data_IF_356646691707
#
_entry.id   IF_356646691707
#
_cell.length_a   1.000
_cell.length_b   1.000
_cell.length_c   1.000
_cell.angle_alpha   90.00
_cell.angle_beta   90.00
_cell.angle_gamma   90.00
#
_symmetry.space_group_name_H-M   'P 1'
#
loop_
_entity.id
_entity.type
_entity.pdbx_description
1 polymer ?
#
# COMPACT_ATOMS: atom_id res chain seq x y z
N UNK A 1 12.50 -3.70 -0.29
CA UNK A 1 12.14 -4.33 1.33
C UNK A 1 12.01 -6.11 1.32
N UNK A 2 13.30 -6.39 2.51
CA UNK A 2 13.12 -7.53 2.85
C UNK A 2 11.58 -8.22 3.13
N UNK A 3 11.11 -9.64 2.57
CA UNK A 3 9.58 -9.78 2.77
C UNK A 3 10.02 -11.07 4.24
N UNK A 4 8.93 -10.62 4.88
CA UNK A 4 9.08 -11.35 6.66
C UNK A 4 8.10 -12.39 6.77
N UNK A 5 8.34 -13.47 7.70
CA UNK A 5 7.94 -14.58 7.53
C UNK A 5 6.53 -13.91 9.16
N UNK A 6 5.22 -14.02 8.93
CA UNK A 6 4.38 -13.49 9.73
C UNK A 6 3.68 -14.87 10.10
N UNK A 7 2.80 -15.39 11.46
CA UNK A 7 1.95 -16.53 11.80
C UNK A 7 0.91 -15.80 11.10
N UNK A 8 0.23 -17.36 10.37
CA UNK A 8 -0.74 -16.90 9.75
C UNK A 8 -1.95 -17.25 10.66
N UNK A 9 -3.08 -16.24 10.45
CA UNK A 9 -4.21 -17.11 11.63
C UNK A 9 -5.48 -16.74 10.87
N UNK A 10 -6.18 -17.91 10.59
CA UNK A 10 -7.31 -18.29 9.80
C UNK A 10 -8.62 -17.27 9.77
N UNK A 11 -8.53 -16.91 11.11
CA UNK A 11 -9.90 -16.41 11.89
C UNK A 11 -9.75 -14.66 11.39
N UNK A 12 -8.24 -14.16 11.06
CA UNK A 12 -8.06 -12.91 10.96
C UNK A 12 -7.73 -12.58 9.72
N UNK A 13 -8.51 -12.23 8.88
CA UNK A 13 -8.01 -11.21 7.50
C UNK A 13 -6.84 -10.48 8.00
N UNK A 14 -5.25 -10.63 7.60
CA UNK A 14 -4.55 -10.32 7.22
C UNK A 14 -4.05 -9.95 5.92
N UNK A 15 -4.12 -8.71 5.15
CA UNK A 15 -4.19 -8.47 3.93
C UNK A 15 -2.10 -8.24 3.40
N UNK A 16 -1.60 -8.11 4.66
CA UNK A 16 -0.01 -8.41 4.45
C UNK A 16 0.30 -10.14 3.50
N UNK A 17 -0.33 -10.68 3.93
CA UNK A 17 0.17 -11.79 3.51
C UNK A 17 -1.21 -12.86 2.59
N UNK A 18 -1.85 -11.44 1.69
CA UNK A 18 -2.44 -12.15 0.95
C UNK A 18 -1.68 -11.43 -0.39
N UNK A 19 -1.38 -12.73 -1.55
CA UNK A 19 -0.79 -12.54 -2.38
C UNK A 19 -1.72 -12.74 -4.09
N UNK A 20 -1.67 -12.11 -4.87
CA UNK A 20 -1.84 -12.39 -6.47
C UNK A 20 -0.73 -12.55 -7.61
N UNK A 21 -1.26 -13.64 -8.09
CA UNK A 21 -0.50 -14.02 -9.57
C UNK A 21 -0.76 -13.24 -10.63
N UNK A 22 -0.44 -12.55 -11.50
CA UNK A 22 -0.15 -12.11 -12.87
C UNK A 22 -0.58 -12.65 -13.58
N UNK A 23 -1.17 -12.07 -14.32
CA UNK A 23 -0.93 -12.78 -16.23
C UNK A 23 0.35 -13.82 -15.99
N UNK A 24 -0.11 -14.62 -17.55
CA UNK A 24 1.37 -15.53 -17.70
C UNK A 24 2.41 -14.34 -18.50
N UNK A 25 3.35 -14.62 -17.87
CA UNK A 25 4.54 -13.27 -18.53
C UNK A 25 4.98 -14.40 -19.39
N UNK A 26 5.15 -15.47 -19.74
CA UNK A 26 6.22 -16.36 -20.31
C UNK A 26 6.40 -17.96 -19.85
N UNK A 27 5.94 -18.38 -20.50
CA UNK A 27 6.34 -20.25 -20.28
C UNK A 27 5.61 -20.29 -19.11
N UNK A 28 4.39 -20.17 -18.88
CA UNK A 28 3.51 -20.59 -17.30
C UNK A 28 3.71 -19.99 -16.51
N UNK A 29 4.99 -18.88 -16.23
CA UNK A 29 5.54 -17.99 -15.27
C UNK A 29 4.53 -16.65 -14.52
N UNK A 30 4.46 -16.42 -13.51
CA UNK A 30 3.45 -15.08 -13.39
C UNK A 30 4.43 -14.77 -12.05
N UNK A 31 4.07 -13.09 -12.13
CA UNK A 31 4.61 -12.38 -11.30
C UNK A 31 3.35 -12.72 -10.13
N UNK A 32 4.03 -12.38 -8.93
CA UNK A 32 3.66 -12.64 -7.29
C UNK A 32 3.59 -11.34 -6.71
N UNK A 33 2.17 -10.32 -6.37
CA UNK A 33 2.54 -9.41 -5.90
C UNK A 33 1.37 -9.42 -4.95
N UNK A 34 1.66 -8.31 -4.00
CA UNK A 34 0.35 -7.48 -2.92
C UNK A 34 -0.79 -7.63 -3.36
N UNK A 35 -1.79 -7.85 -2.67
CA UNK A 35 -3.28 -7.59 -3.09
C UNK A 35 -3.34 -6.30 -2.77
N UNK A 36 -2.79 -5.37 -1.40
CA UNK A 36 -3.09 -4.05 -1.43
C UNK A 36 -2.03 -3.11 -1.76
N UNK A 37 -0.88 -4.01 -2.43
CA UNK A 37 -0.01 -2.92 -3.63
C UNK A 37 0.51 -3.94 -4.94
N UNK A 38 -0.11 -3.58 -5.90
CA UNK A 38 -0.03 -4.37 -6.79
C UNK A 38 1.53 -3.64 -8.01
N UNK A 39 1.91 -2.81 -7.38
CA UNK A 39 3.56 -2.24 -7.64
C UNK A 39 4.71 -2.81 -7.08
N UNK A 40 4.49 -3.33 -6.12
CA UNK A 40 5.76 -4.46 -5.79
C UNK A 40 4.82 -5.66 -5.64
N UNK A 41 5.80 -6.10 -6.48
CA UNK A 41 6.22 -8.34 -6.94
C UNK A 41 7.10 -8.90 -5.68
N UNK A 42 7.31 -9.90 -5.82
CA UNK A 42 8.10 -10.49 -5.28
C UNK A 42 9.37 -10.70 -6.40
N UNK A 43 10.89 -10.35 -5.98
CA UNK A 43 11.82 -10.20 -6.68
C UNK A 43 13.05 -11.02 -5.90
N UNK A 44 13.81 -12.20 -6.73
CA UNK A 44 14.46 -12.87 -6.18
C UNK A 44 16.36 -11.76 -6.66
N UNK A 45 16.44 -11.41 -4.76
CA UNK A 45 17.29 -10.11 -5.32
C UNK A 45 18.74 -10.00 -5.49
N UNK A 46 19.67 -9.46 -6.56
CA UNK A 46 20.29 -10.02 -7.69
C UNK A 46 19.77 -11.06 -7.97
N UNK A 47 19.00 -12.28 -7.96
CA UNK A 47 18.69 -13.59 -8.74
C UNK A 47 19.28 -13.53 -10.44
N UNK A 48 18.88 -12.34 -11.24
CA UNK A 48 19.17 -12.33 -12.11
C UNK A 48 20.95 -12.58 -12.69
N UNK A 49 20.98 -13.25 -14.37
CA UNK A 49 22.56 -13.22 -14.85
C UNK A 49 23.36 -12.64 -14.63
N UNK A 50 22.85 -11.44 -14.84
CA UNK A 50 24.20 -9.89 -14.76
C UNK A 50 24.59 -10.34 -12.85
N UNK A 51 24.00 -10.15 -11.80
CA UNK A 51 24.43 -10.54 -10.50
C UNK A 51 24.70 -11.51 -10.23
N UNK A 52 24.89 -12.82 -10.91
CA UNK A 52 25.04 -14.22 -10.43
C UNK A 52 24.19 -14.96 -10.32
N UNK A 53 22.84 -14.68 -10.86
CA UNK A 53 21.51 -15.71 -10.57
C UNK A 53 21.42 -15.88 -9.23
N UNK A 54 19.96 -16.83 -9.10
CA UNK A 54 19.61 -17.03 -7.60
C UNK A 54 20.48 -18.58 -7.37
N UNK A 55 21.03 -18.41 -6.42
CA UNK A 55 22.00 -19.23 -5.33
C UNK A 55 21.04 -19.54 -3.94
N UNK A 56 21.80 -20.59 -3.63
CA UNK A 56 21.42 -21.29 -1.89
C UNK A 56 21.60 -19.22 -0.96
N UNK A 57 20.79 -18.95 -0.01
CA UNK A 57 20.33 -17.87 0.54
C UNK A 57 19.67 -16.79 -0.14
N UNK A 58 19.48 -17.04 -1.51
CA UNK A 58 18.53 -15.66 -2.50
C UNK A 58 17.64 -14.91 -1.70
N UNK A 59 17.82 -13.72 -1.02
CA UNK A 59 16.65 -13.33 -0.59
C UNK A 59 15.63 -12.82 -1.63
N UNK A 60 14.44 -12.98 -0.80
CA UNK A 60 13.16 -12.58 -1.67
C UNK A 60 13.13 -11.22 -1.21
N UNK A 61 12.64 -9.98 -1.82
CA UNK A 61 12.18 -8.61 -1.57
C UNK A 61 11.18 -8.06 -2.54
N UNK A 62 10.74 -7.25 -1.48
CA UNK A 62 9.63 -6.61 -2.41
C UNK A 62 10.41 -5.64 -3.52
N UNK A 63 9.87 -5.27 -4.37
CA UNK A 63 10.88 -4.62 -5.45
C UNK A 63 9.34 -3.96 -6.75
N UNK A 64 9.95 -3.28 -6.89
CA UNK A 64 9.06 -2.49 -8.29
C UNK A 64 9.07 -3.56 -9.58
N UNK A 65 7.85 -3.70 -10.54
CA UNK A 65 8.31 -4.38 -11.51
C UNK A 65 9.48 -3.96 -12.88
N UNK A 66 10.11 -4.69 -12.93
CA UNK A 66 11.26 -4.44 -13.79
C UNK A 66 11.36 -5.60 -15.06
N UNK A 67 10.10 -6.29 -15.20
CA UNK A 67 10.19 -7.65 -16.20
C UNK A 67 11.39 -7.83 -16.30
N UNK A 68 12.45 -8.00 -15.12
CA UNK A 68 13.73 -9.53 -15.09
C UNK A 68 12.94 -10.77 -14.62
N UNK A 69 13.50 -11.62 -15.03
CA UNK A 69 13.43 -12.97 -14.80
C UNK A 69 13.39 -13.70 -13.65
N UNK A 70 14.03 -12.91 -12.71
CA UNK A 70 14.39 -12.74 -11.23
C UNK A 70 12.96 -12.44 -10.64
N UNK A 71 11.86 -12.06 -11.27
CA UNK A 71 10.41 -11.66 -10.81
C UNK A 71 9.72 -12.55 -11.40
N UNK A 72 10.02 -13.77 -12.26
CA UNK A 72 8.86 -14.38 -12.62
C UNK A 72 8.77 -15.63 -12.13
N UNK A 73 7.76 -15.87 -11.21
CA UNK A 73 7.19 -16.91 -10.59
C UNK A 73 6.83 -18.32 -11.24
N UNK A 74 6.56 -19.43 -10.25
CA UNK A 74 6.31 -20.54 -10.95
C UNK A 74 5.65 -21.21 -9.48
N UNK A 75 4.32 -21.12 -9.33
CA UNK A 75 3.71 -22.02 -7.90
C UNK A 75 3.01 -23.69 -8.70
N UNK A 76 3.74 -24.54 -8.08
CA UNK A 76 3.92 -25.79 -8.18
C UNK A 76 3.24 -26.73 -6.94
N UNK A 77 2.42 -27.28 -6.93
CA UNK A 77 2.20 -28.58 -5.96
C UNK A 77 3.93 -29.08 -5.67
N UNK A 78 3.66 -29.82 -4.73
CA UNK A 78 5.55 -30.21 -4.66
C UNK A 78 5.12 -32.04 -5.17
N UNK A 79 5.87 -32.20 -6.45
CA UNK A 79 6.10 -33.69 -7.05
C UNK A 79 6.65 -33.80 -8.15
N UNK A 80 6.58 -34.97 -9.11
CA UNK A 80 7.27 -34.58 -10.19
C UNK A 80 7.39 -33.15 -11.16
N UNK A 81 6.50 -32.65 -11.03
CA UNK A 81 5.90 -31.78 -12.25
C UNK A 81 6.77 -30.75 -11.64
N UNK A 82 7.23 -30.18 -10.05
CA UNK A 82 8.26 -29.48 -9.66
C UNK A 82 9.77 -29.64 -10.05
N UNK A 83 9.94 -31.34 -10.13
CA UNK A 83 11.51 -31.41 -10.93
C UNK A 83 11.42 -31.65 -12.41
N UNK A 84 10.34 -31.58 -13.19
CA UNK A 84 10.01 -31.80 -14.34
C UNK A 84 11.17 -30.87 -15.39
N UNK A 85 12.09 -31.55 -16.03
CA UNK A 85 13.23 -30.63 -16.83
C UNK A 85 12.51 -29.80 -18.27
N UNK A 86 12.58 -28.74 -18.33
CA UNK A 86 12.25 -27.87 -19.46
C UNK A 86 11.62 -28.90 -20.65
N UNK A 87 10.58 -28.39 -21.22
CA UNK A 87 10.12 -29.23 -22.50
C UNK A 87 11.58 -28.53 -23.21
N UNK A 88 12.01 -29.51 -23.98
CA UNK A 88 13.18 -28.91 -25.01
C UNK A 88 12.51 -27.84 -26.08
N UNK A 89 12.83 -26.68 -25.71
CA UNK A 89 12.59 -25.67 -26.74
C UNK A 89 13.51 -25.78 -28.03
N UNK A 90 13.52 -26.36 -29.40
CA UNK A 90 13.91 -26.57 -30.44
C UNK A 90 14.74 -25.36 -30.48
N UNK A 91 16.28 -25.08 -30.46
CA UNK A 91 17.43 -24.20 -31.21
C UNK A 91 16.54 -23.28 -31.95
N UNK A 92 16.61 -21.78 -31.87
CA UNK A 92 16.25 -21.07 -32.70
C UNK A 92 16.83 -21.63 -33.97
N UNK A 93 15.72 -21.50 -35.58
CA UNK A 93 16.39 -22.06 -36.53
C UNK A 93 17.66 -20.93 -36.64
N UNK A 94 18.20 -21.54 -37.50
CA UNK A 94 19.62 -21.11 -37.71
C UNK A 94 19.27 -19.75 -38.41
N UNK A 95 19.80 -18.68 -38.18
CA UNK A 95 19.62 -17.43 -39.17
C UNK A 95 20.79 -17.21 -40.26
N UNK A 96 19.79 -18.09 -41.29
CA UNK A 96 20.48 -17.90 -42.90
C UNK A 96 21.31 -16.56 -42.56
N UNK A 97 22.55 -16.57 -42.25
CA UNK A 97 23.22 -15.23 -42.93
C UNK A 97 23.22 -14.61 -44.41
N UNK A 98 22.53 -13.76 -44.79
CA UNK A 98 22.33 -13.24 -46.27
C UNK A 98 23.73 -12.58 -46.50
N UNK A 99 24.82 -13.48 -47.64
CA UNK A 99 26.32 -13.88 -48.07
C UNK A 99 26.02 -12.24 -48.63
N UNK A 100 27.53 -11.67 -48.15
CA UNK A 100 28.19 -11.23 -48.64
C UNK A 100 27.71 -10.22 -50.45
N UNK A 101 27.25 -9.18 -50.86
CA UNK A 101 26.87 -9.45 -52.37
C UNK A 101 27.28 -7.48 -51.66
N UNK A 102 28.66 -6.71 -52.59
CA UNK A 102 29.02 -5.45 -52.55
C UNK A 102 28.29 -4.46 -52.77
N UNK A 103 29.15 -3.13 -52.36
CA UNK A 103 28.88 -2.33 -52.67
C UNK A 103 30.33 -1.04 -52.33
N UNK A 104 30.27 0.02 -52.96
CA UNK A 104 31.56 0.48 -53.27
C UNK A 104 32.11 1.28 -51.82
N UNK A 105 33.20 1.62 -52.02
CA UNK A 105 34.02 2.50 -50.72
C UNK A 105 33.68 3.94 -50.42
N UNK A 106 33.48 4.44 -49.20
CA UNK A 106 33.47 5.83 -48.91
C UNK A 106 34.52 6.50 -49.63
N UNK A 107 33.86 8.17 -49.81
CA UNK A 107 35.62 9.10 -49.83
C UNK A 107 36.18 9.75 -48.61
N UNK A 108 37.41 9.68 -48.69
CA UNK A 108 37.83 10.15 -47.37
C UNK A 108 37.92 11.63 -46.68
N UNK A 109 38.24 11.37 -45.80
CA UNK A 109 38.02 12.08 -44.35
C UNK A 109 38.61 13.80 -44.67
N UNK A 110 37.42 14.80 -44.44
CA UNK A 110 37.67 16.44 -44.02
C UNK A 110 36.99 16.65 -42.45
N UNK A 111 38.23 17.42 -41.71
CA UNK A 111 37.65 17.53 -40.79
C UNK A 111 36.81 17.98 -40.12
N UNK A 112 35.97 18.11 -38.82
CA UNK A 112 35.64 19.20 -38.40
C UNK A 112 35.89 18.80 -36.58
N UNK A 113 36.29 19.87 -35.48
CA UNK A 113 36.26 19.34 -34.07
C UNK A 113 35.26 19.12 -33.94
N UNK A 114 35.13 18.52 -32.18
CA UNK A 114 33.87 18.66 -31.58
C UNK A 114 33.57 20.08 -30.93
N UNK A 115 32.41 20.05 -30.90
CA UNK A 115 31.34 20.82 -29.97
C UNK A 115 31.54 20.81 -28.68
N UNK A 116 31.71 21.95 -27.61
CA UNK A 116 31.82 21.85 -25.95
C UNK A 116 30.33 21.45 -25.39
N UNK A 117 30.16 20.92 -24.47
CA UNK A 117 29.10 20.52 -23.69
C UNK A 117 27.89 21.50 -23.28
N UNK A 118 26.93 20.76 -23.83
CA UNK A 118 25.54 21.84 -23.31
C UNK A 118 25.66 21.46 -21.56
N UNK A 119 25.48 23.06 -21.14
CA UNK A 119 25.30 23.51 -19.74
C UNK A 119 23.95 22.60 -19.31
N UNK A 120 24.02 22.68 -18.21
CA UNK A 120 23.49 22.25 -17.02
C UNK A 120 22.21 22.95 -16.75
N UNK A 121 20.60 21.95 -17.50
CA UNK A 121 19.47 22.47 -16.91
C UNK A 121 19.08 22.21 -16.21
N UNK A 122 18.37 22.55 -14.90
CA UNK A 122 17.30 22.03 -14.01
C UNK A 122 16.10 21.10 -14.55
N UNK A 123 15.81 20.51 -13.88
CA UNK A 123 14.37 20.08 -14.06
C UNK A 123 13.30 20.77 -13.58
N UNK A 124 12.88 21.24 -14.16
CA UNK A 124 11.59 22.53 -13.47
C UNK A 124 10.21 20.76 -13.50
N UNK A 125 9.32 20.86 -11.94
CA UNK A 125 8.18 20.34 -12.45
C UNK A 125 7.37 20.67 -13.36
N UNK A 126 6.61 19.10 -14.41
CA UNK A 126 5.87 19.69 -15.35
C UNK A 126 4.71 18.61 -15.54
N UNK A 127 3.51 18.84 -15.23
CA UNK A 127 2.60 18.10 -14.88
C UNK A 127 1.66 17.17 -15.92
N UNK A 128 1.06 16.30 -15.57
CA UNK A 128 0.91 14.93 -16.12
C UNK A 128 -0.69 15.50 -16.76
N UNK A 129 -0.64 15.06 -18.26
CA UNK A 129 -1.87 15.60 -18.97
C UNK A 129 -3.22 14.74 -18.43
N UNK A 130 -4.68 14.95 -18.20
CA UNK A 130 -5.71 14.86 -17.95
C UNK A 130 -6.45 13.66 -18.65
N UNK A 131 -6.97 12.39 -17.75
CA UNK A 131 -7.57 11.37 -18.92
C UNK A 131 -8.53 12.05 -19.68
N UNK A 132 -9.27 11.28 -20.86
CA UNK A 132 -10.30 11.84 -21.54
C UNK A 132 -11.47 11.57 -20.99
N UNK A 133 -12.48 12.60 -20.85
CA UNK A 133 -13.70 12.50 -20.65
C UNK A 133 -14.39 10.99 -21.48
N UNK A 134 -15.35 10.13 -20.38
CA UNK A 134 -16.36 9.14 -21.13
C UNK A 134 -17.21 9.30 -19.97
N UNK A 135 -18.20 9.32 -19.78
CA UNK A 135 -19.63 8.48 -20.55
C UNK A 135 -20.22 7.90 -19.33
N UNK A 136 -21.45 8.58 -19.28
CA UNK A 136 -22.20 7.95 -17.85
C UNK A 136 -21.70 6.08 -17.80
N UNK A 137 -21.66 6.03 -16.37
CA UNK A 137 -21.85 5.17 -15.97
C UNK A 137 -23.20 4.52 -15.07
N UNK A 138 -24.15 4.04 -15.72
CA UNK A 138 -25.12 3.63 -14.43
C UNK A 138 -24.86 2.48 -13.24
N UNK A 139 -25.09 2.42 -12.33
CA UNK A 139 -24.62 1.42 -10.99
C UNK A 139 -25.27 0.20 -11.76
N UNK A 140 -24.68 -0.87 -11.32
CA UNK A 140 -25.15 -2.25 -11.48
C UNK A 140 -26.30 -2.60 -10.56
N UNK A 141 -27.36 -3.26 -11.19
CA UNK A 141 -28.31 -4.07 -10.45
C UNK A 141 -28.14 -4.63 -9.40
N UNK A 142 -28.92 -4.92 -8.21
CA UNK A 142 -28.62 -5.27 -6.73
C UNK A 142 -28.75 -6.67 -7.50
N UNK A 143 -27.79 -7.92 -6.61
CA UNK A 143 -28.05 -9.17 -6.59
C UNK A 143 -29.16 -10.03 -6.19
N UNK A 144 -29.61 -10.50 -7.41
CA UNK A 144 -31.07 -11.65 -7.05
C UNK A 144 -30.45 -12.56 -5.98
N UNK A 145 -31.20 -12.98 -5.04
CA UNK A 145 -31.14 -13.88 -3.97
C UNK A 145 -30.50 -15.32 -4.01
N UNK A 146 -29.15 -15.98 -4.39
CA UNK A 146 -28.99 -17.31 -4.10
C UNK A 146 -29.47 -18.01 -3.04
N UNK A 147 -30.29 -18.83 -2.75
CA UNK A 147 -30.16 -19.80 -1.63
C UNK A 147 -29.15 -20.33 -1.92
N UNK A 148 -28.30 -20.23 -0.73
CA UNK A 148 -26.99 -21.57 -0.65
C UNK A 148 -27.47 -22.37 0.56
N UNK A 149 -27.19 -23.91 0.50
CA UNK A 149 -27.05 -24.98 1.09
C UNK A 149 -26.66 -24.62 2.28
N UNK A 150 -27.39 -24.60 3.64
CA UNK A 150 -26.98 -24.20 4.78
C UNK A 150 -25.49 -25.44 5.64
N UNK A 151 -24.83 -24.66 5.74
CA UNK A 151 -23.68 -25.40 6.64
C UNK A 151 -23.94 -24.43 7.97
N UNK A 152 -24.13 -25.27 8.93
CA UNK A 152 -23.55 -24.76 10.52
C UNK A 152 -23.68 -24.09 10.94
N UNK A 153 -24.16 -23.15 11.91
CA UNK A 153 -24.43 -21.48 12.58
C UNK A 153 -23.63 -21.63 13.33
N UNK A 154 -22.49 -21.16 13.14
CA UNK A 154 -21.91 -20.30 14.22
C UNK A 154 -22.41 -18.75 14.44
N UNK A 155 -22.72 -18.15 15.11
CA UNK A 155 -22.85 -16.60 15.40
C UNK A 155 -21.60 -15.94 15.75
N UNK A 156 -20.88 -15.41 15.11
CA UNK A 156 -19.65 -14.45 15.83
C UNK A 156 -19.85 -13.98 16.66
N UNK A 157 -19.19 -14.13 17.90
CA UNK A 157 -19.03 -13.82 19.39
C UNK A 157 -19.42 -12.36 19.45
N UNK A 158 -20.76 -12.37 20.01
CA UNK A 158 -21.60 -10.90 20.13
C UNK A 158 -20.40 -9.64 20.35
N UNK A 159 -20.63 -8.80 19.42
CA UNK A 159 -20.08 -7.22 20.36
C UNK A 159 -20.65 -7.25 21.84
N UNK A 160 -20.69 -7.99 22.80
CA UNK A 160 -21.26 -7.95 24.29
C UNK A 160 -20.45 -8.87 25.22
N UNK A 161 -19.61 -7.96 25.41
CA UNK A 161 -18.67 -8.62 26.58
C UNK A 161 -17.46 -7.40 26.98
N UNK A 162 -17.92 -5.83 26.66
CA UNK A 162 -16.91 -5.23 27.26
C UNK A 162 -17.73 -5.21 28.65
N UNK A 163 -17.12 -5.41 29.95
CA UNK A 163 -17.36 -5.41 31.34
C UNK A 163 -17.51 -4.21 31.74
N UNK A 164 -18.70 -3.56 31.75
CA UNK A 164 -18.89 -2.26 32.79
C UNK A 164 -18.19 -1.83 34.15
N UNK A 165 -17.19 -1.74 33.92
CA UNK A 165 -16.53 -1.73 35.22
C UNK A 165 -15.36 -1.51 35.19
N UNK A 166 -14.70 -0.43 35.59
CA UNK A 166 -13.72 0.53 36.01
C UNK A 166 -12.20 0.68 35.19
N UNK A 167 -12.81 2.23 34.31
CA UNK A 167 -11.38 2.71 33.74
C UNK A 167 -10.21 2.03 33.86
N UNK A 168 -9.83 0.82 32.81
CA UNK A 168 -8.71 0.58 32.26
C UNK A 168 -8.76 0.55 30.67
N UNK A 169 -8.10 1.48 30.00
CA UNK A 169 -8.07 1.54 28.68
C UNK A 169 -7.53 0.44 28.44
N UNK A 170 -7.44 -0.36 26.84
CA UNK A 170 -6.68 -1.43 26.37
C UNK A 170 -5.50 -0.93 25.66
N UNK A 171 -5.22 0.05 25.93
CA UNK A 171 -4.24 0.66 25.23
C UNK A 171 -2.78 -0.25 26.39
N UNK A 172 -1.54 -0.56 25.04
CA UNK A 172 -0.73 -1.40 25.71
C UNK A 172 0.28 -0.39 26.62
N UNK A 173 0.25 -0.94 27.87
CA UNK A 173 1.23 -0.49 28.85
C UNK A 173 2.22 0.40 28.33
N UNK A 174 2.90 0.20 27.19
CA UNK A 174 4.01 0.66 26.55
C UNK A 174 3.59 2.19 26.39
N UNK A 175 2.50 2.43 26.03
CA UNK A 175 1.70 3.66 25.59
C UNK A 175 0.96 4.16 26.55
N UNK A 176 1.07 3.94 27.24
CA UNK A 176 0.05 4.57 29.02
C UNK A 176 0.46 6.06 29.25
N UNK A 177 1.65 6.20 29.29
CA UNK A 177 2.22 7.68 29.44
C UNK A 177 2.51 8.37 28.59
N UNK A 178 1.90 8.00 27.07
CA UNK A 178 2.37 8.94 25.77
C UNK A 178 1.00 9.75 26.10
N UNK A 179 1.71 11.06 25.51
CA UNK A 179 0.70 12.11 24.88
C UNK A 179 -0.82 11.76 24.22
N UNK A 180 -1.83 12.17 24.20
CA UNK A 180 -2.74 12.13 23.20
C UNK A 180 -2.56 12.74 22.26
N UNK A 181 -3.28 12.63 21.09
CA UNK A 181 -3.06 13.96 19.84
C UNK A 181 -4.75 13.41 19.70
N UNK A 182 -5.19 15.27 18.81
CA UNK A 182 -6.06 14.77 17.80
C UNK A 182 -5.83 14.62 16.54
N UNK A 183 -6.54 13.92 16.32
CA UNK A 183 -6.24 13.85 14.17
C UNK A 183 -7.79 14.52 13.60
N UNK A 184 -7.47 15.72 12.58
CA UNK A 184 -8.69 16.14 12.13
C UNK A 184 -8.37 16.05 10.73
N UNK A 185 -9.55 16.60 9.71
CA UNK A 185 -9.71 16.44 8.22
C UNK A 185 -9.52 18.01 7.94
N UNK A 186 -8.99 18.86 6.94
CA UNK A 186 -9.10 19.77 6.24
C UNK A 186 -10.45 20.55 5.69
N UNK A 187 -10.99 19.30 5.36
CA UNK A 187 -12.75 19.39 4.91
C UNK A 187 -13.59 19.78 5.97
N UNK A 188 -13.08 19.31 7.17
CA UNK A 188 -13.90 19.88 8.46
C UNK A 188 -12.75 19.85 9.83
N UNK A 189 -12.85 21.04 9.76
CA UNK A 189 -12.03 21.18 11.20
C UNK A 189 -12.58 20.88 12.43
N UNK A 190 -13.82 20.83 12.38
CA UNK A 190 -15.18 20.79 13.82
C UNK A 190 -14.94 19.38 14.19
N UNK A 191 -14.31 18.31 13.04
CA UNK A 191 -14.70 17.20 13.61
C UNK A 191 -13.51 16.46 13.98
N UNK A 192 -13.71 15.46 14.39
CA UNK A 192 -12.27 14.47 14.58
C UNK A 192 -12.28 13.24 14.61
N UNK A 193 -10.86 12.88 13.84
CA UNK A 193 -10.70 11.08 14.08
C UNK A 193 -11.79 10.53 15.22
N UNK A 194 -12.12 9.31 15.22
CA UNK A 194 -13.00 8.72 16.12
C UNK A 194 -13.16 7.21 15.93
N UNK A 195 -12.94 6.27 17.06
CA UNK A 195 -13.39 5.38 16.73
C UNK A 195 -15.06 4.95 17.11
N UNK A 196 -16.19 4.50 16.29
CA UNK A 196 -17.42 3.71 16.52
C UNK A 196 -17.58 2.62 15.55
N UNK A 197 -18.62 1.95 16.59
CA UNK A 197 -18.52 0.43 15.91
C UNK A 197 -17.65 -0.42 15.35
N UNK A 198 -16.56 -0.11 15.93
CA UNK A 198 -15.38 -0.83 15.40
C UNK A 198 -15.12 -0.39 14.11
N UNK A 199 -15.47 0.99 13.40
CA UNK A 199 -14.72 1.39 12.20
C UNK A 199 -14.24 2.81 12.86
N UNK A 200 -13.25 3.23 11.71
CA UNK A 200 -12.82 4.84 11.74
C UNK A 200 -13.67 5.36 11.23
N UNK A 201 -14.12 6.64 11.59
CA UNK A 201 -14.82 7.75 11.33
C UNK A 201 -14.56 9.13 11.65
N UNK A 202 -14.85 10.17 10.85
CA UNK A 202 -15.11 11.51 11.70
C UNK A 202 -16.46 11.76 12.74
N UNK A 203 -16.25 12.63 13.58
CA UNK A 203 -17.29 13.24 14.23
C UNK A 203 -17.08 14.34 14.98
N UNK A 204 -18.18 14.74 15.18
CA UNK A 204 -18.24 16.69 15.78
C UNK A 204 -17.17 16.23 16.89
N UNK A 205 -16.11 17.31 17.29
CA UNK A 205 -15.10 16.82 18.01
C UNK A 205 -15.45 17.48 19.70
N UNK A 206 -15.42 16.45 20.35
CA UNK A 206 -15.69 16.54 22.00
C UNK A 206 -14.69 16.16 22.74
N UNK A 207 -13.56 16.82 23.34
CA UNK A 207 -12.55 16.48 24.03
C UNK A 207 -12.85 15.82 25.44
N UNK A 208 -14.36 15.28 25.83
CA UNK A 208 -14.41 14.00 26.46
C UNK A 208 -14.81 12.90 25.56
N UNK A 209 -15.07 12.81 24.81
CA UNK A 209 -15.26 11.43 23.99
C UNK A 209 -13.75 10.87 23.81
N UNK A 210 -13.07 9.99 24.62
CA UNK A 210 -11.96 9.38 24.90
C UNK A 210 -11.51 8.50 23.58
N UNK A 211 -12.89 7.70 22.71
CA UNK A 211 -12.30 7.72 21.49
C UNK A 211 -12.02 8.76 20.40
N UNK A 212 -11.53 9.91 20.74
CA UNK A 212 -11.22 10.69 19.60
C UNK A 212 -10.12 11.15 20.19
N UNK A 213 -9.41 10.03 21.22
CA UNK A 213 -7.75 10.17 21.42
C UNK A 213 -7.11 9.49 21.05
N UNK A 214 -6.26 9.75 20.68
CA UNK A 214 -5.46 8.51 19.68
C UNK A 214 -3.63 8.96 20.34
N UNK A 215 -2.98 7.92 20.42
CA UNK A 215 -1.84 8.28 20.36
C UNK A 215 -0.89 7.84 19.13
N UNK A 216 -0.01 9.20 19.29
CA UNK A 216 0.82 8.53 17.80
C UNK A 216 2.50 8.09 18.05
N UNK A 217 2.47 6.48 18.04
CA UNK A 217 3.36 5.66 18.43
C UNK A 217 4.27 6.19 17.32
N UNK A 218 5.51 6.73 17.85
CA UNK A 218 6.71 7.35 17.01
C UNK A 218 8.16 5.97 17.16
N UNK A 219 8.03 4.96 18.00
CA UNK A 219 9.07 4.35 18.27
C UNK A 219 10.08 3.43 16.61
N UNK A 220 9.33 3.56 16.16
CA UNK A 220 10.22 2.94 14.86
C UNK A 220 10.47 3.94 13.88
N UNK A 221 10.09 5.43 14.03
CA UNK A 221 10.02 6.48 12.80
C UNK A 221 12.02 6.33 12.99
N UNK A 222 12.84 6.09 13.32
CA UNK A 222 14.00 6.33 13.32
C UNK A 222 14.56 4.80 12.16
N UNK A 223 14.06 3.92 12.40
CA UNK A 223 14.40 2.85 11.39
C UNK A 223 13.67 2.64 10.21
N UNK A 224 12.12 2.90 9.90
CA UNK A 224 11.03 2.69 9.65
C UNK A 224 10.82 4.46 8.44
N UNK A 225 11.20 4.13 7.62
CA UNK A 225 10.87 5.47 6.55
C UNK A 225 9.77 4.71 5.16
N UNK A 226 8.95 5.73 4.70
CA UNK A 226 8.21 5.80 3.51
C UNK A 226 9.70 6.16 2.38
N UNK A 227 9.17 5.64 1.30
CA UNK A 227 9.75 5.93 0.03
C UNK A 227 10.48 7.46 -0.15
N UNK A 228 9.93 8.53 -0.06
CA UNK A 228 10.63 9.59 0.55
C UNK A 228 10.97 9.79 1.37
N UNK A 229 11.26 9.28 1.85
CA UNK A 229 12.13 8.54 3.35
C UNK A 229 11.92 9.98 4.62
N UNK A 230 10.51 10.02 5.13
CA UNK A 230 9.33 9.90 6.02
C UNK A 230 9.37 9.24 7.21
N UNK A 231 9.29 9.66 8.45
CA UNK A 231 9.12 8.66 9.34
C UNK A 231 8.13 8.10 9.88
N UNK A 232 7.94 6.60 9.52
CA UNK A 232 6.71 6.07 10.27
C UNK A 232 6.32 6.32 11.54
N UNK A 233 5.28 6.21 11.48
CA UNK A 233 4.10 6.14 13.07
C UNK A 233 3.12 5.17 12.99
N UNK A 234 2.73 4.51 14.35
CA UNK A 234 1.28 4.48 14.15
C UNK A 234 0.14 5.03 15.16
N UNK A 235 -1.22 4.95 14.35
CA UNK A 235 -1.96 5.56 15.36
C UNK A 235 -2.90 4.91 16.07
N UNK A 236 -2.53 4.72 17.10
CA UNK A 236 -3.40 3.83 18.14
C UNK A 236 -4.44 4.64 19.20
N UNK A 237 -5.71 3.94 18.96
CA UNK A 237 -7.01 4.42 19.78
C UNK A 237 -6.65 4.20 21.30
N UNK A 238 -6.88 5.34 22.23
CA UNK A 238 -6.54 5.27 23.43
C UNK A 238 -7.53 4.30 23.85
N UNK A 239 -8.71 4.18 23.91
CA UNK A 239 -9.86 3.18 24.66
C UNK A 239 -9.61 1.56 24.06
N UNK A 240 -9.34 1.43 22.64
CA UNK A 240 -9.63 0.47 22.06
C UNK A 240 -8.44 -0.63 21.94
N UNK A 241 -7.07 0.10 22.41
CA UNK A 241 -6.20 0.10 21.94
C UNK A 241 -5.33 -0.86 20.71
N UNK A 242 -6.62 -0.27 19.71
CA UNK A 242 -6.60 -0.52 18.29
C UNK A 242 -5.68 0.50 17.62
N UNK A 243 -4.66 -0.01 16.85
CA UNK A 243 -4.08 0.51 15.39
C UNK A 243 -5.23 0.46 14.37
N UNK A 244 -4.49 1.80 13.40
CA UNK A 244 -5.37 2.00 12.50
C UNK A 244 -4.51 1.28 11.33
N UNK A 245 -4.93 0.11 10.29
CA UNK A 245 -4.25 -0.82 9.77
C UNK A 245 -4.77 -0.47 8.20
N UNK A 246 -3.81 -0.14 6.94
CA UNK A 246 -4.14 0.00 6.00
C UNK A 246 -5.52 -0.98 5.30
N UNK A 247 -6.12 -0.78 4.19
CA UNK A 247 -7.00 -1.74 3.45
C UNK A 247 -6.22 -2.21 1.66
N UNK A 248 -7.13 -3.12 1.47
CA UNK A 248 -7.08 -3.65 -0.17
C UNK A 248 -6.37 -2.83 -0.84
N UNK A 249 -6.97 -1.42 -0.94
CA UNK A 249 -6.28 -0.50 -1.69
C UNK A 249 -7.55 0.67 -1.70
N UNK A 250 -7.81 1.48 -2.87
CA UNK A 250 -8.15 2.74 -3.40
C UNK A 250 -9.47 2.25 -3.08
N UNK A 251 -10.48 2.97 -2.53
CA UNK A 251 -11.67 3.46 -1.95
C UNK A 251 -11.97 2.44 -0.54
N UNK A 252 -11.39 1.11 0.19
CA UNK A 252 -11.86 0.76 0.98
C UNK A 252 -11.58 1.07 2.20
N UNK A 253 -12.05 1.31 3.20
CA UNK A 253 -12.43 2.25 4.55
C UNK A 253 -10.94 1.32 5.22
N UNK A 254 -10.17 2.14 5.81
CA UNK A 254 -9.47 1.37 6.63
C UNK A 254 -10.16 0.91 8.06
N UNK A 255 -9.00 0.20 8.46
CA UNK A 255 -9.58 -1.07 9.46
C UNK A 255 -8.98 -0.38 10.89
N UNK A 256 -9.47 -1.18 11.98
CA UNK A 256 -8.94 -1.26 12.91
C UNK A 256 -8.18 -2.63 13.96
N UNK A 257 -7.11 -2.67 14.43
CA UNK A 257 -6.50 -3.87 14.94
C UNK A 257 -5.94 -3.94 15.99
N UNK A 258 -5.93 -5.01 17.12
CA UNK A 258 -4.97 -4.56 18.41
C UNK A 258 -3.60 -4.51 17.96
N UNK A 259 -2.88 -3.63 18.92
CA UNK A 259 -1.80 -3.20 18.81
C UNK A 259 -1.21 -3.76 19.32
N UNK A 260 0.65 -4.33 18.49
CA UNK A 260 1.51 -4.78 19.78
C UNK A 260 2.50 -3.90 19.77
N UNK A 261 2.93 -3.38 20.26
CA UNK A 261 4.23 -2.45 20.35
C UNK A 261 5.70 -3.02 19.91
N UNK A 262 5.65 -4.56 20.83
CA UNK A 262 6.71 -5.56 20.88
C UNK A 262 6.78 -5.69 19.18
N UNK A 263 6.10 -6.12 18.36
CA UNK A 263 6.01 -6.03 16.93
C UNK A 263 6.22 -5.46 15.90
N UNK A 264 7.09 -5.38 14.81
CA UNK A 264 6.66 -4.09 13.93
C UNK A 264 5.86 -5.31 13.02
N UNK A 265 4.41 -4.51 12.89
CA UNK A 265 3.29 -4.55 11.62
C UNK A 265 3.43 -3.61 10.63
N UNK A 266 4.50 -3.73 9.61
CA UNK A 266 4.27 -2.35 8.61
C UNK A 266 2.64 -2.12 7.97
N UNK A 267 1.70 -3.16 8.15
CA UNK A 267 0.53 -2.75 7.77
C UNK A 267 -0.32 -1.94 8.72
N UNK A 268 0.42 -1.47 9.78
CA UNK A 268 -0.59 -0.32 10.79
C UNK A 268 0.56 1.24 10.51
N UNK A 269 1.68 1.15 10.07
CA UNK A 269 2.21 1.86 10.05
C UNK A 269 1.98 2.95 9.13
N UNK A 270 2.38 4.70 9.07
CA UNK A 270 1.84 5.62 8.55
C UNK A 270 3.15 7.00 8.14
N UNK A 271 2.95 7.54 7.59
CA UNK A 271 3.92 8.54 7.04
C UNK A 271 3.18 9.70 7.25
N UNK A 272 3.87 10.75 7.34
CA UNK A 272 2.96 12.26 7.33
C UNK A 272 4.01 12.71 6.28
N UNK A 273 3.66 13.38 4.82
CA UNK A 273 4.02 13.90 3.83
C UNK A 273 4.66 15.31 4.45
N UNK A 274 5.31 16.01 3.17
CA UNK A 274 5.50 17.25 3.52
C UNK A 274 4.51 18.21 3.89
N UNK A 275 4.00 19.52 4.01
CA UNK A 275 3.03 20.11 3.87
C UNK A 275 2.83 20.50 2.95
N UNK A 276 1.38 20.08 2.94
CA UNK A 276 0.39 20.22 1.09
C UNK A 276 0.03 21.69 1.40
N UNK A 277 0.33 22.88 2.33
CA UNK A 277 -0.64 24.04 2.75
C UNK A 277 -1.16 24.30 4.29
N UNK A 278 -1.30 25.37 4.88
CA UNK A 278 -1.23 25.57 6.47
C UNK A 278 -0.92 24.68 7.72
N UNK A 279 0.17 23.87 7.34
CA UNK A 279 0.40 22.75 8.39
C UNK A 279 0.21 21.40 8.14
N UNK A 280 -1.18 21.57 7.05
CA UNK A 280 -1.43 20.60 6.82
C UNK A 280 -0.87 18.98 5.95
N UNK A 281 -0.82 18.13 5.98
CA UNK A 281 -0.13 16.81 5.42
C UNK A 281 -0.71 16.01 4.97
N UNK A 282 -0.31 14.92 4.13
CA UNK A 282 -0.91 13.45 3.74
C UNK A 282 -0.57 12.90 5.21
N UNK A 283 -1.10 11.64 5.11
CA UNK A 283 -1.26 10.56 5.90
C UNK A 283 -1.27 9.20 4.96
N UNK A 284 -0.21 8.69 4.66
CA UNK A 284 0.01 7.94 3.73
C UNK A 284 0.51 6.74 4.20
N UNK A 285 0.18 5.42 3.54
CA UNK A 285 0.72 4.11 4.11
C UNK A 285 2.25 3.90 3.58
N UNK A 286 3.01 3.61 4.78
CA UNK A 286 4.58 3.76 4.73
C UNK A 286 4.83 2.76 3.85
N UNK A 287 4.35 1.85 3.30
CA UNK A 287 5.07 0.88 2.03
C UNK A 287 3.94 1.08 0.88
N UNK A 288 3.42 1.75 0.55
CA UNK A 288 2.52 2.40 -0.57
C UNK A 288 2.27 4.06 -0.93
N UNK A 289 3.40 4.99 -1.17
CA UNK A 289 2.38 6.38 -0.59
C UNK A 289 2.04 7.32 -1.83
N UNK A 290 1.52 6.48 -2.80
CA UNK A 290 0.28 6.57 -3.45
C UNK A 290 -1.20 6.48 -2.54
N UNK A 291 -1.06 6.19 -1.86
CA UNK A 291 -2.60 6.05 -1.20
C UNK A 291 -2.48 6.19 0.18
N UNK A 292 -3.23 7.16 0.60
CA UNK A 292 -3.54 8.28 1.53
C UNK A 292 -4.71 8.21 2.34
N UNK A 293 -5.06 8.30 3.39
CA UNK A 293 -6.68 8.66 4.27
C UNK A 293 -6.96 9.20 3.42
N UNK A 294 -8.43 9.00 3.42
CA UNK A 294 -9.23 10.36 2.62
C UNK A 294 -10.69 9.99 3.51
N UNK A 295 -10.92 11.69 3.86
CA UNK A 295 -12.64 11.40 4.09
C UNK A 295 -13.42 11.20 3.38
N UNK A 296 -13.86 9.82 3.25
CA UNK A 296 -14.78 9.67 1.98
C UNK A 296 -15.77 10.64 1.79
N UNK A 297 -15.91 11.08 0.52
CA UNK A 297 -17.23 12.28 0.27
C UNK A 297 -17.01 12.91 1.20
N UNK A 298 -16.10 13.27 1.64
CA UNK A 298 -16.01 15.14 2.66
C UNK A 298 -15.37 16.09 1.84
N UNK A 299 -15.51 15.98 0.81
CA UNK A 299 -15.14 16.99 0.03
C UNK A 299 -16.46 17.59 -0.27
N UNK A 300 -16.55 19.35 -0.57
CA UNK A 300 -17.72 20.58 -0.88
C UNK A 300 -18.16 19.34 -1.94
N UNK A 301 -18.05 19.23 -2.81
CA UNK A 301 -18.71 18.34 -4.17
C UNK A 301 -19.61 17.12 -3.75
N UNK A 302 -19.40 16.49 -2.55
CA UNK A 302 -19.96 15.30 -2.15
C UNK A 302 -20.89 15.42 -0.99
N UNK A 303 -20.82 16.62 -0.29
CA UNK A 303 -21.75 16.89 1.10
C UNK A 303 -21.08 17.34 2.15
N UNK A 304 -19.76 17.13 1.75
CA UNK A 304 -18.93 17.81 2.96
C UNK A 304 -18.60 16.40 4.35
N UNK A 305 -17.70 16.81 4.96
CA UNK A 305 -17.82 15.79 6.66
C UNK A 305 -18.77 16.26 7.10
N UNK A 306 -19.35 15.10 7.62
CA UNK A 306 -20.75 14.90 8.45
C UNK A 306 -20.14 14.01 9.49
N UNK A 307 -21.04 13.95 10.58
CA UNK A 307 -20.92 12.74 12.00
C UNK A 307 -21.12 11.52 11.14
N UNK A 308 -20.14 10.59 11.39
CA UNK A 308 -19.96 8.91 10.81
C UNK A 308 -19.35 8.82 9.23
N UNK A 309 -18.67 10.23 8.85
CA UNK A 309 -17.79 10.45 7.80
C UNK A 309 -16.79 9.25 8.09
N UNK A 310 -16.94 7.93 6.74
CA UNK A 310 -15.89 7.17 7.30
C UNK A 310 -14.35 7.26 6.23
N UNK A 311 -13.31 7.03 7.16
CA UNK A 311 -11.95 7.15 6.22
C UNK A 311 -12.08 5.93 5.68
N UNK A 312 -11.05 6.26 4.75
CA UNK A 312 -11.08 5.05 3.35
C UNK A 312 -9.36 5.77 2.84
N UNK A 313 -8.82 4.42 2.19
CA UNK A 313 -7.63 4.70 1.07
C UNK A 313 -8.35 5.49 0.12
N UNK A 314 -7.27 6.12 -0.36
CA UNK A 314 -7.42 6.97 -1.75
C UNK A 314 -6.36 7.33 -2.39
N UNK A 315 -6.11 7.17 -3.67
CA UNK A 315 -5.27 8.15 -4.82
C UNK A 315 -5.24 9.87 -4.16
N UNK A 316 -3.66 10.05 -4.00
CA UNK A 316 -3.74 11.84 -3.69
C UNK A 316 -4.43 12.53 -4.91
N UNK A 317 -5.68 13.39 -5.04
CA UNK A 317 -6.29 13.79 -5.33
C UNK A 317 -6.36 15.53 -5.03
N UNK A 318 -5.64 15.86 -4.02
CA UNK A 318 -5.35 17.03 -3.84
C UNK A 318 -6.62 17.72 -3.11
N UNK A 319 -7.48 16.98 -3.07
CA UNK A 319 -8.53 17.46 -2.55
C UNK A 319 -8.56 17.78 -0.45
N UNK A 320 -9.29 18.57 -0.20
CA UNK A 320 -9.11 19.27 1.33
C UNK A 320 -10.05 17.46 2.10
N UNK A 321 -10.32 16.97 1.57
CA UNK A 321 -10.30 15.70 2.45
C UNK A 321 -9.39 14.80 2.94
N UNK A 322 -8.06 15.20 1.96
CA UNK A 322 -7.11 14.24 2.25
C UNK A 322 -5.71 14.61 3.01
N UNK A 323 -6.30 16.12 3.24
CA UNK A 323 -5.28 16.69 4.65
C UNK A 323 -5.43 16.98 5.68
N UNK A 324 -4.82 16.29 6.24
CA UNK A 324 -4.65 15.89 8.13
C UNK A 324 -3.79 16.59 8.74
N UNK A 325 -4.23 17.57 9.48
CA UNK A 325 -3.59 17.61 11.06
C UNK A 325 -3.64 16.60 12.11
N UNK A 326 -2.58 16.32 12.92
CA UNK A 326 -2.22 15.18 14.43
C UNK A 326 -1.45 16.22 15.38
N UNK A 327 -2.16 16.70 16.24
CA UNK A 327 -1.85 17.79 16.76
C UNK A 327 -2.39 17.46 18.54
N UNK A 328 -1.18 17.38 19.42
CA UNK A 328 -1.28 17.31 21.04
C UNK A 328 -2.95 17.59 21.35
N UNK A 329 -3.45 16.87 22.26
CA UNK A 329 -5.04 17.04 22.94
C UNK A 329 -4.27 17.95 23.98
#
# INVERSE_FOLDING_TARGET
MQVKLVPYNAEYLDESVLWTESHDVGKGFRCIRMVNNIHLNFDAFHGDKDHGGVHDGTTVVLWEWCKGPNQSWKVLPWGDEAYAPRPYAPPPPAQVEPGYGGYPPPPAAGGYAPPPPPAQVEPGYGGYPPPPAAGGYAPPPPPVPVQEPGYGGYRPPSAGGYPAGYGYSNLPRALASEQTVRVYCKAGEGYSLTVRNGTVCLAPTNPRDEFQHWVKDMRHSTSIKDEEGYPAFALVNKVTGEAIKHSLGQSHPVRLVPYNPEYVDESVLWTESRDVGHGFRCVRMVNNIYLNMDAFHGDKDHGGVHDGTTVVLWEWAKGDNQRWKILPW
#
